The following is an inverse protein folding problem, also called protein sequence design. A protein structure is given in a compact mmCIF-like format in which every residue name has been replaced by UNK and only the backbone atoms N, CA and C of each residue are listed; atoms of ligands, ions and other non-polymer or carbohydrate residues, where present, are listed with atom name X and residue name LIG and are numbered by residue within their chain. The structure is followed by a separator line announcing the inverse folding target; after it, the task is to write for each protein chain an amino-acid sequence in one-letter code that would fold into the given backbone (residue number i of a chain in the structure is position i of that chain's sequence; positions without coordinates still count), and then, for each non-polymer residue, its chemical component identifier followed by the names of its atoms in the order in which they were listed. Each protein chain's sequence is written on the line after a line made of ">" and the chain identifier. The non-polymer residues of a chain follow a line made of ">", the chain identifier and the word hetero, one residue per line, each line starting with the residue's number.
data_IF_136002643305
#
_entry.id   IF_136002643305
#
_cell.length_a   1.000
_cell.length_b   1.000
_cell.length_c   1.000
_cell.angle_alpha   90.00
_cell.angle_beta   90.00
_cell.angle_gamma   90.00
#
_symmetry.space_group_name_H-M   'P 1'
#
loop_
_entity.id
_entity.type
_entity.pdbx_description
1 polymer ?
#
# COMPACT_ATOMS: atom_id res chain seq x y z
N UNK A 1 11.75 14.76 -11.43
CA UNK A 1 11.08 15.20 -12.14
C UNK A 1 9.54 14.86 -12.50
N UNK A 2 9.10 13.98 -12.68
CA UNK A 2 7.87 13.37 -13.03
C UNK A 2 6.93 13.94 -11.89
N UNK A 3 7.40 13.69 -10.55
CA UNK A 3 6.17 14.10 -9.64
C UNK A 3 5.86 15.41 -9.66
N UNK A 4 6.80 16.51 -9.62
CA UNK A 4 6.80 17.79 -10.04
C UNK A 4 5.13 18.31 -10.70
N UNK A 5 5.65 17.59 -11.82
CA UNK A 5 4.45 17.26 -13.22
C UNK A 5 3.10 17.16 -12.99
N UNK A 6 3.13 15.86 -12.41
CA UNK A 6 2.04 15.51 -11.61
C UNK A 6 1.43 16.02 -10.97
N UNK A 7 1.95 16.52 -9.50
CA UNK A 7 1.27 17.20 -8.43
C UNK A 7 1.18 18.81 -9.20
N UNK A 8 1.58 19.78 -10.45
CA UNK A 8 1.26 20.21 -11.00
C UNK A 8 -0.40 20.22 -11.53
N UNK A 9 0.03 19.30 -12.37
CA UNK A 9 -1.44 18.78 -13.45
C UNK A 9 -2.19 18.20 -12.38
N UNK A 10 -2.39 17.46 -11.14
CA UNK A 10 -3.47 17.31 -10.22
C UNK A 10 -3.98 19.00 -9.49
N UNK A 11 -3.38 19.77 -9.85
CA UNK A 11 -3.65 21.06 -9.13
C UNK A 11 -4.40 21.87 -9.97
N UNK A 12 -4.58 21.45 -11.22
CA UNK A 12 -5.19 22.12 -12.60
C UNK A 12 -6.89 21.37 -12.37
N UNK A 13 -7.02 20.50 -11.77
CA UNK A 13 -8.38 19.50 -11.49
C UNK A 13 -9.19 19.94 -10.87
N UNK A 14 -10.27 20.33 -11.20
CA UNK A 14 -11.74 20.97 -10.57
C UNK A 14 -12.32 19.89 -9.84
N UNK A 15 -11.69 19.34 -9.30
CA UNK A 15 -12.78 17.90 -7.67
C UNK A 15 -13.27 18.44 -6.73
N UNK A 16 -14.49 18.42 -6.53
CA UNK A 16 -15.78 18.39 -5.51
C UNK A 16 -14.67 17.56 -4.56
N UNK A 17 -14.20 17.85 -2.87
CA UNK A 17 -13.59 17.07 -2.16
C UNK A 17 -14.65 15.66 -1.49
N UNK A 18 -15.68 16.06 -2.07
CA UNK A 18 -16.92 15.18 -1.97
C UNK A 18 -17.46 14.34 -2.83
N UNK A 19 -17.08 14.56 -3.74
CA UNK A 19 -17.42 13.50 -5.17
C UNK A 19 -16.34 12.75 -5.17
N UNK A 20 -16.57 11.73 -4.91
CA UNK A 20 -16.10 10.40 -5.19
C UNK A 20 -15.83 10.08 -7.14
N UNK A 21 -15.02 11.44 -7.81
CA UNK A 21 -14.47 10.66 -8.73
C UNK A 21 -13.36 9.38 -9.05
N UNK A 22 -13.56 8.50 -10.44
CA UNK A 22 -13.38 7.80 -10.46
C UNK A 22 -11.48 7.73 -11.43
N UNK A 23 -11.88 8.87 -11.94
CA UNK A 23 -10.47 9.45 -12.57
C UNK A 23 -9.44 9.99 -11.81
N UNK A 24 -10.16 10.88 -10.90
CA UNK A 24 -9.37 11.95 -9.87
C UNK A 24 -8.46 10.35 -8.70
N UNK A 25 -9.01 9.56 -8.65
CA UNK A 25 -8.61 8.48 -7.49
C UNK A 25 -7.52 7.88 -8.45
N UNK A 26 -7.56 7.28 -9.59
CA UNK A 26 -6.58 6.87 -10.40
C UNK A 26 -5.30 8.23 -10.31
N UNK A 27 -5.53 9.14 -10.72
CA UNK A 27 -4.60 10.18 -10.49
C UNK A 27 -3.78 10.26 -9.82
N UNK A 28 -4.63 9.75 -8.39
CA UNK A 28 -4.27 10.21 -6.91
C UNK A 28 -3.34 9.01 -6.59
N UNK A 29 -3.25 7.76 -7.15
CA UNK A 29 -2.91 6.19 -7.02
C UNK A 29 -1.49 6.48 -8.04
N UNK A 30 -1.59 7.30 -9.06
CA UNK A 30 -0.61 7.18 -10.03
C UNK A 30 0.10 7.89 -9.59
N UNK A 31 0.39 9.48 -8.87
CA UNK A 31 0.84 10.21 -8.22
C UNK A 31 1.86 9.25 -7.15
N UNK A 32 0.68 8.54 -6.35
CA UNK A 32 1.70 7.57 -5.31
C UNK A 32 2.51 6.85 -5.72
N UNK A 33 2.05 6.47 -6.91
CA UNK A 33 3.25 5.29 -7.00
C UNK A 33 4.71 5.71 -7.53
N UNK A 34 4.23 7.19 -8.14
CA UNK A 34 5.79 8.20 -8.62
C UNK A 34 6.49 8.24 -7.56
N UNK A 35 5.85 8.89 -6.29
CA UNK A 35 6.43 9.02 -4.68
C UNK A 35 7.08 7.65 -4.47
N UNK A 36 6.50 6.38 -4.61
CA UNK A 36 7.14 5.12 -3.99
C UNK A 36 8.37 5.44 -5.01
N UNK A 37 8.02 5.45 -6.46
CA UNK A 37 9.29 4.91 -6.99
C UNK A 37 10.90 6.02 -6.79
N UNK A 38 10.10 7.46 -6.62
CA UNK A 38 11.12 7.88 -5.95
C UNK A 38 11.83 8.00 -4.81
N UNK A 39 11.28 6.79 -4.21
CA UNK A 39 11.46 6.63 -2.79
C UNK A 39 11.22 7.57 -1.21
N UNK A 40 10.17 8.39 -1.61
CA UNK A 40 9.61 9.61 -0.73
C UNK A 40 8.39 9.35 -0.12
N UNK A 41 8.93 7.98 0.74
CA UNK A 41 7.98 7.42 1.32
C UNK A 41 7.54 8.42 2.34
N UNK A 42 8.13 9.32 3.50
CA UNK A 42 7.27 10.35 4.14
C UNK A 42 6.34 10.66 2.97
N UNK A 43 6.72 11.28 1.35
CA UNK A 43 5.19 11.80 1.27
C UNK A 43 4.40 11.42 0.77
N UNK A 44 4.31 9.76 0.37
CA UNK A 44 3.70 9.07 0.35
C UNK A 44 2.76 8.94 1.58
N UNK A 45 2.95 8.56 2.70
CA UNK A 45 2.02 8.11 4.12
C UNK A 45 1.43 9.67 4.00
N UNK A 46 1.70 10.83 3.69
CA UNK A 46 0.96 12.02 3.81
C UNK A 46 -0.05 11.94 2.77
N UNK A 47 -0.28 11.83 1.61
CA UNK A 47 -0.36 11.59 0.22
C UNK A 47 -1.63 10.50 0.83
N UNK A 48 -1.32 9.27 0.98
CA UNK A 48 -2.81 8.38 1.66
C UNK A 48 -3.08 9.30 2.67
N UNK A 49 -2.55 9.89 3.35
CA UNK A 49 -3.51 10.04 4.73
C UNK A 49 -4.57 11.24 3.94
N UNK A 50 -4.14 12.34 3.23
CA UNK A 50 -4.63 13.72 2.87
C UNK A 50 -5.85 13.01 1.98
N UNK A 51 -5.57 11.99 1.00
CA UNK A 51 -6.93 11.88 0.02
C UNK A 51 -7.23 10.86 0.39
N UNK A 52 -7.42 10.06 1.17
CA UNK A 52 -8.23 8.78 1.68
C UNK A 52 -9.56 8.76 1.72
N UNK A 53 -10.16 10.09 1.40
CA UNK A 53 -11.93 9.95 1.06
C UNK A 53 -11.71 10.00 -0.47
N UNK A 54 -11.03 10.56 -0.95
CA UNK A 54 -10.97 10.50 -2.62
C UNK A 54 -10.38 9.18 -3.43
N UNK A 55 -9.99 8.20 -2.63
CA UNK A 55 -9.45 7.10 -3.30
C UNK A 55 -10.55 6.04 -3.18
N UNK A 56 -10.97 5.45 -4.54
CA UNK A 56 -11.97 4.53 -4.85
C UNK A 56 -11.80 3.12 -4.49
N UNK A 57 -10.28 2.79 -5.07
CA UNK A 57 -9.87 1.34 -4.18
C UNK A 57 -9.07 1.52 -3.48
N UNK A 58 -9.97 1.25 -2.54
CA UNK A 58 -9.21 0.85 -1.27
C UNK A 58 -8.06 -0.49 -0.71
N UNK A 59 -7.96 -0.82 -1.74
CA UNK A 59 -7.15 -2.21 -2.23
C UNK A 59 -5.91 -1.96 -2.43
N UNK A 60 -6.06 -1.14 -3.15
CA UNK A 60 -4.29 -0.62 -4.09
C UNK A 60 -3.98 0.20 -3.13
N UNK A 61 -4.78 0.75 -1.91
CA UNK A 61 -4.37 1.93 -0.53
C UNK A 61 -3.99 0.98 0.57
N UNK A 62 -4.64 -0.04 0.78
CA UNK A 62 -4.01 -1.39 1.86
C UNK A 62 -2.67 -1.80 1.39
N UNK A 63 -2.75 -2.07 -0.27
CA UNK A 63 -1.32 -2.93 -0.45
C UNK A 63 -0.07 -1.87 -0.59
N UNK A 64 -0.20 -0.30 -0.81
CA UNK A 64 0.67 0.59 -1.02
C UNK A 64 0.89 0.64 0.52
N UNK A 65 -0.24 0.65 1.64
CA UNK A 65 0.26 0.98 3.26
C UNK A 65 1.36 -0.21 3.24
N UNK A 66 1.15 -1.45 3.44
CA UNK A 66 2.01 -2.50 3.36
C UNK A 66 3.33 -2.52 3.19
N UNK A 67 3.68 -2.28 1.77
CA UNK A 67 5.04 -1.38 1.17
C UNK A 67 5.33 -0.51 1.80
N UNK A 68 4.75 0.43 2.02
CA UNK A 68 5.72 1.85 2.70
C UNK A 68 6.04 1.06 4.40
N UNK A 69 5.28 0.76 4.98
CA UNK A 69 5.26 -0.09 6.11
C UNK A 69 6.75 -1.03 5.95
N UNK A 70 7.07 -1.53 5.37
CA UNK A 70 8.28 -2.38 5.11
C UNK A 70 9.08 -1.28 4.90
N UNK A 71 9.10 -0.41 3.64
CA UNK A 71 10.07 0.73 3.62
C UNK A 71 10.53 1.29 4.17
N UNK A 72 9.70 1.46 5.48
CA UNK A 72 9.99 2.49 6.38
C UNK A 72 10.71 1.41 7.94
N UNK A 73 10.65 0.35 7.52
CA UNK A 73 11.48 -0.72 8.85
C UNK A 73 10.18 -0.80 9.90
N UNK A 74 8.59 -0.36 9.48
CA UNK A 74 7.92 -0.55 10.87
C UNK A 74 7.47 -1.61 10.49
N UNK A 75 7.97 -3.24 10.96
CA UNK A 75 7.81 -3.83 10.74
C UNK A 75 6.16 -4.93 10.77
N UNK A 76 5.98 -4.13 12.88
CA UNK A 76 4.33 -4.29 13.28
C UNK A 76 3.22 -4.14 12.20
N UNK A 77 3.48 -2.78 12.51
CA UNK A 77 2.28 -2.38 11.53
C UNK A 77 2.32 -3.37 10.01
N UNK A 78 3.47 -3.75 9.11
CA UNK A 78 3.73 -4.29 7.71
C UNK A 78 2.55 -5.25 8.02
N UNK A 79 2.98 -6.67 9.32
CA UNK A 79 2.44 -7.79 9.56
C UNK A 79 0.83 -7.43 9.48
N UNK A 80 0.53 -6.70 10.25
CA UNK A 80 -1.20 -6.10 10.71
C UNK A 80 -1.71 -5.58 9.03
N UNK A 81 -1.31 -5.08 8.27
CA UNK A 81 -1.34 -4.93 7.00
C UNK A 81 -1.73 -6.36 6.38
N UNK A 82 -1.02 -6.86 6.01
CA UNK A 82 -0.51 -8.23 4.78
C UNK A 82 -1.37 -9.13 5.63
N UNK A 83 -1.34 -9.25 6.88
CA UNK A 83 -2.78 -10.01 6.84
C UNK A 83 -4.30 -9.96 7.13
N UNK A 84 -4.56 -8.38 6.98
CA UNK A 84 -5.26 -8.56 7.07
C UNK A 84 -5.83 -8.14 5.25
N UNK A 85 -4.67 -8.18 4.23
CA UNK A 85 -4.55 -8.41 3.03
C UNK A 85 -4.69 -10.02 2.98
N UNK A 86 -4.09 -10.76 3.41
CA UNK A 86 -3.95 -12.52 3.26
C UNK A 86 -5.50 -13.05 3.25
N UNK A 87 -6.80 -12.00 4.74
CA UNK A 87 -8.01 -12.53 4.95
C UNK A 87 -8.49 -11.94 3.50
N UNK A 88 -8.56 -10.99 3.11
CA UNK A 88 -9.30 -10.49 2.16
C UNK A 88 -8.77 -11.27 0.72
N UNK A 89 -7.79 -11.73 0.34
CA UNK A 89 -7.66 -12.96 -0.87
C UNK A 89 -6.41 -13.38 -0.61
N UNK A 90 -6.93 -14.51 -0.20
CA UNK A 90 -6.00 -15.75 -0.05
C UNK A 90 -5.15 -16.06 -1.19
N UNK A 91 -5.18 -16.03 -2.25
CA UNK A 91 -4.85 -16.76 -3.01
C UNK A 91 -3.43 -15.79 -3.95
N UNK A 92 -3.16 -14.69 -3.27
CA UNK A 92 -2.90 -13.67 -3.62
C UNK A 92 -1.47 -14.06 -3.05
N UNK A 93 -0.20 -14.41 -3.90
CA UNK A 93 1.26 -14.65 -2.98
C UNK A 93 2.01 -13.47 -2.75
N UNK A 94 1.47 -12.44 -3.48
CA UNK A 94 2.23 -11.27 -2.68
C UNK A 94 2.32 -10.87 -1.67
N UNK A 95 1.65 -10.95 -1.03
CA UNK A 95 0.77 -10.97 0.81
C UNK A 95 1.65 -11.83 1.77
N UNK A 96 1.55 -13.17 0.78
CA UNK A 96 2.96 -14.06 1.65
C UNK A 96 3.87 -13.39 1.82
N UNK A 97 4.78 -13.14 0.47
CA UNK A 97 5.87 -12.62 0.67
C UNK A 97 5.89 -11.22 1.62
N UNK A 98 5.28 -10.40 1.43
CA UNK A 98 5.12 -9.38 2.41
C UNK A 98 5.33 -9.11 3.57
N UNK A 99 4.81 -10.41 4.15
CA UNK A 99 4.37 -11.25 5.64
C UNK A 99 5.85 -11.72 5.60
N UNK A 100 6.38 -12.29 4.83
CA UNK A 100 7.87 -12.88 5.06
C UNK A 100 9.05 -12.09 5.41
N UNK A 101 8.99 -10.51 5.11
CA UNK A 101 9.18 -9.51 4.50
C UNK A 101 9.10 -8.55 5.82
N UNK A 102 7.82 -9.28 6.39
CA UNK A 102 7.61 -8.11 7.75
C UNK A 102 8.30 -9.07 8.67
N UNK A 103 7.60 -10.44 8.80
CA UNK A 103 8.52 -11.27 9.93
C UNK A 103 9.72 -11.55 10.13
N UNK A 104 11.03 -11.47 9.27
CA UNK A 104 11.96 -12.01 9.02
C UNK A 104 12.28 -13.36 9.48
N UNK A 105 11.64 -14.11 8.94
CA UNK A 105 11.93 -15.67 9.82
C UNK A 105 13.35 -15.97 9.81
N UNK A 106 13.82 -16.64 11.16
CA UNK A 106 15.25 -16.91 11.04
C UNK A 106 15.58 -18.44 10.28
N UNK A 107 14.49 -19.24 10.37
CA UNK A 107 14.68 -20.13 10.15
C UNK A 107 13.01 -20.53 8.99
N UNK A 108 14.03 -22.18 8.60
CA UNK A 108 13.17 -22.56 7.05
C UNK A 108 11.57 -23.00 8.26
N UNK A 109 11.67 -23.51 9.07
CA UNK A 109 10.40 -23.76 10.06
C UNK A 109 9.77 -22.71 10.22
N UNK A 110 10.24 -21.57 10.67
CA UNK A 110 9.33 -20.19 10.87
C UNK A 110 8.88 -19.57 9.86
N UNK A 111 9.79 -19.97 8.85
CA UNK A 111 8.80 -19.39 7.42
C UNK A 111 8.05 -20.11 6.91
N UNK A 112 7.99 -21.82 6.71
CA UNK A 112 6.78 -22.50 6.77
C UNK A 112 5.55 -22.27 7.37
N UNK A 113 5.77 -22.00 9.05
CA UNK A 113 4.69 -22.06 9.47
C UNK A 113 3.27 -21.01 8.80
N UNK A 114 4.05 -19.68 8.33
CA UNK A 114 3.90 -18.28 7.70
C UNK A 114 2.81 -18.72 6.69
N UNK A 115 3.04 -19.99 5.60
CA UNK A 115 2.05 -20.70 5.09
C UNK A 115 1.20 -22.26 5.58
N UNK A 116 1.54 -22.58 6.73
CA UNK A 116 0.80 -23.72 7.15
C UNK A 116 -0.64 -22.70 8.04
N UNK A 117 -0.06 -21.89 8.70
CA UNK A 117 -1.02 -21.10 9.72
C UNK A 117 -2.15 -20.69 8.68
N UNK A 118 -2.32 -20.51 7.57
CA UNK A 118 -3.94 -20.17 6.70
C UNK A 118 -4.16 -21.12 5.95
N UNK A 119 -3.42 -22.43 5.74
CA UNK A 119 -3.98 -23.75 5.39
C UNK A 119 -4.67 -24.38 6.16
N UNK A 120 -4.74 -23.90 7.61
CA UNK A 120 -5.18 -24.90 8.38
C UNK A 120 -6.13 -23.91 9.03
N UNK A 121 -6.55 -22.96 8.79
CA UNK A 121 -7.55 -21.77 9.01
C UNK A 121 -8.79 -21.93 8.57
#
# INVERSE_FOLDING_TARGET
>A
MAAKIVEKFRKTQQTSPDMLDYEYSELLLYQNQVLREAGLYREVRDHLTTYKKQFCDKLAVEETRGELFLNLDRLDEATEVYRRLQERNPENWSYYHGLEKALKPGSVEERQKIYEDYWVS
#
